data_IF_361410199730
#
_entry.id   IF_361410199730
#
_cell.length_a   1.000
_cell.length_b   1.000
_cell.length_c   1.000
_cell.angle_alpha   90.00
_cell.angle_beta   90.00
_cell.angle_gamma   90.00
#
_symmetry.space_group_name_H-M   'P 1'
#
loop_
_entity.id
_entity.type
_entity.pdbx_description
1 polymer ?
#
# COMPACT_ATOMS: atom_id res chain seq x y z
N UNK A 1 -63.67 -22.62 37.15
CA UNK A 1 -62.24 -23.21 36.40
C UNK A 1 -62.41 -24.35 35.35
N UNK A 2 -62.05 -23.79 34.15
CA UNK A 2 -61.71 -24.86 32.95
C UNK A 2 -61.26 -23.84 31.94
N UNK A 3 -60.33 -24.57 31.22
CA UNK A 3 -59.39 -23.73 30.58
C UNK A 3 -59.31 -24.12 28.85
N UNK A 4 -59.53 -23.12 28.32
CA UNK A 4 -59.24 -23.12 26.86
C UNK A 4 -58.05 -21.98 26.48
N UNK A 5 -57.27 -23.05 26.18
CA UNK A 5 -55.81 -22.32 25.42
C UNK A 5 -56.11 -22.09 23.98
N UNK A 6 -56.29 -21.61 23.68
CA UNK A 6 -56.29 -21.52 21.94
C UNK A 6 -54.86 -21.28 21.23
N UNK A 7 -54.59 -22.06 20.13
CA UNK A 7 -53.36 -22.15 19.74
C UNK A 7 -52.96 -21.53 18.48
N UNK A 8 -52.15 -20.14 18.69
CA UNK A 8 -51.91 -19.45 17.28
C UNK A 8 -50.61 -20.14 16.58
N UNK A 9 -50.79 -20.33 15.06
CA UNK A 9 -49.98 -21.02 14.54
C UNK A 9 -48.67 -20.52 13.96
N UNK A 10 -47.58 -20.84 14.58
CA UNK A 10 -46.20 -20.63 14.02
C UNK A 10 -45.70 -20.61 12.56
N UNK A 11 -45.51 -19.54 12.21
CA UNK A 11 -45.07 -19.63 10.83
C UNK A 11 -43.66 -20.01 10.59
N UNK A 12 -43.44 -21.22 10.59
CA UNK A 12 -42.63 -21.93 9.75
C UNK A 12 -41.60 -21.37 8.64
N UNK A 13 -40.70 -19.73 8.89
CA UNK A 13 -39.96 -19.08 8.40
C UNK A 13 -38.65 -20.19 8.18
N UNK A 14 -38.62 -20.61 6.86
CA UNK A 14 -37.30 -20.74 6.62
C UNK A 14 -36.31 -19.41 6.11
N UNK A 15 -36.03 -18.99 7.59
CA UNK A 15 -35.08 -17.83 7.25
C UNK A 15 -33.83 -18.50 6.34
N UNK A 16 -33.59 -18.25 5.15
CA UNK A 16 -32.41 -18.13 4.15
C UNK A 16 -31.14 -18.03 5.71
N UNK A 17 -30.11 -18.81 5.45
CA UNK A 17 -28.77 -18.68 5.66
C UNK A 17 -28.47 -17.81 4.93
N UNK A 18 -28.04 -16.98 5.19
CA UNK A 18 -27.47 -15.54 5.07
C UNK A 18 -25.79 -16.36 4.75
N UNK A 19 -25.41 -16.78 3.58
CA UNK A 19 -24.44 -16.76 3.47
C UNK A 19 -23.60 -15.73 4.03
N UNK A 20 -22.48 -16.23 5.20
CA UNK A 20 -21.53 -15.46 5.45
C UNK A 20 -20.66 -15.52 4.23
N UNK A 21 -20.29 -14.18 3.40
CA UNK A 21 -18.83 -14.10 2.83
C UNK A 21 -17.44 -14.40 3.24
N UNK A 22 -17.26 -15.96 3.52
CA UNK A 22 -16.07 -16.44 3.76
C UNK A 22 -14.96 -15.28 2.84
N UNK A 23 -14.48 -14.31 3.85
CA UNK A 23 -13.74 -13.35 3.38
C UNK A 23 -12.60 -14.14 3.72
N UNK A 24 -11.88 -14.55 2.46
CA UNK A 24 -10.71 -14.81 2.09
C UNK A 24 -9.66 -13.84 2.64
N UNK A 25 -8.98 -14.34 4.01
CA UNK A 25 -8.24 -13.14 4.73
C UNK A 25 -6.50 -13.68 4.49
N UNK A 26 -6.42 -13.03 3.62
CA UNK A 26 -4.61 -13.36 3.51
C UNK A 26 -3.90 -13.61 4.69
N UNK A 27 -3.51 -14.78 4.77
CA UNK A 27 -2.83 -15.33 5.99
C UNK A 27 -1.44 -14.45 6.17
N UNK A 28 -1.01 -13.66 5.28
CA UNK A 28 -0.10 -12.30 5.40
C UNK A 28 -0.78 -11.07 5.22
N UNK A 29 -0.04 -10.30 6.07
CA UNK A 29 -1.11 -8.80 6.07
C UNK A 29 -0.27 -7.84 4.74
N UNK A 30 -1.34 -7.31 3.80
CA UNK A 30 -0.57 -6.16 2.98
C UNK A 30 0.08 -5.11 3.47
N UNK A 31 1.16 -4.79 3.25
CA UNK A 31 2.31 -4.06 4.03
C UNK A 31 3.01 -2.96 2.79
N UNK A 32 2.56 -2.24 2.98
CA UNK A 32 3.04 -0.84 1.57
C UNK A 32 4.28 0.29 2.52
N UNK A 33 5.51 0.27 2.51
CA UNK A 33 6.36 0.81 2.81
C UNK A 33 6.45 2.09 2.17
N UNK A 34 6.01 3.32 2.92
CA UNK A 34 6.07 4.88 1.82
C UNK A 34 7.47 5.52 2.68
N UNK A 35 7.99 5.94 1.57
CA UNK A 35 9.60 6.48 1.95
C UNK A 35 10.14 7.74 0.66
N UNK A 36 8.54 7.82 0.85
CA UNK A 36 8.48 9.18 -0.18
C UNK A 36 7.09 9.84 -0.10
N UNK A 37 6.42 10.14 -0.84
CA UNK A 37 5.14 11.02 -0.86
C UNK A 37 3.77 10.25 -0.12
N UNK A 38 4.25 9.24 -0.03
CA UNK A 38 3.20 8.34 0.78
C UNK A 38 3.02 8.57 2.20
N UNK A 39 4.40 8.98 2.63
CA UNK A 39 4.35 10.05 4.24
C UNK A 39 3.66 11.17 4.87
N UNK A 40 3.19 11.60 3.20
CA UNK A 40 2.05 13.27 3.69
C UNK A 40 0.52 12.71 3.16
N UNK A 41 0.94 11.73 2.25
CA UNK A 41 -0.54 11.33 1.61
C UNK A 41 -0.66 9.79 1.81
N UNK A 42 -0.60 8.91 2.93
CA UNK A 42 -1.61 7.90 3.69
C UNK A 42 -2.21 7.19 2.46
N UNK A 43 -1.90 6.07 2.07
CA UNK A 43 -2.84 5.42 1.07
C UNK A 43 -4.57 4.82 2.15
N UNK A 44 -5.41 5.11 1.55
CA UNK A 44 -6.59 4.76 1.93
C UNK A 44 -6.68 3.10 2.92
N UNK A 45 -7.96 2.89 3.23
CA UNK A 45 -7.86 1.69 4.20
C UNK A 45 -6.68 1.12 5.09
N UNK A 46 -6.16 1.98 5.46
CA UNK A 46 -5.12 2.09 6.90
C UNK A 46 -5.61 1.44 7.73
N UNK A 47 -5.20 0.38 8.89
CA UNK A 47 -5.52 0.13 9.78
C UNK A 47 -4.39 0.02 10.58
N UNK A 48 -2.85 0.31 10.44
CA UNK A 48 -1.90 0.30 11.39
C UNK A 48 -0.84 1.41 10.79
N UNK A 49 -0.21 2.09 11.21
CA UNK A 49 0.81 2.49 10.95
C UNK A 49 2.37 2.27 11.63
N UNK A 50 2.97 2.19 11.49
CA UNK A 50 4.57 1.58 12.14
C UNK A 50 6.34 2.23 11.09
N UNK A 51 6.62 3.43 11.96
CA UNK A 51 7.68 4.03 11.29
C UNK A 51 8.82 3.01 11.73
N UNK A 52 9.69 3.03 10.88
CA UNK A 52 10.60 2.56 10.55
C UNK A 52 11.91 2.36 9.75
N UNK A 53 12.34 1.42 9.01
CA UNK A 53 13.49 1.97 8.11
C UNK A 53 13.76 0.69 7.08
N UNK A 54 13.90 1.08 6.10
CA UNK A 54 14.92 -0.32 5.44
C UNK A 54 16.55 -0.02 5.30
N UNK A 55 17.56 -1.44 5.54
CA UNK A 55 18.31 -1.05 5.22
C UNK A 55 18.63 -2.02 3.86
N UNK A 56 20.28 -1.70 3.56
CA UNK A 56 20.36 -2.08 2.18
C UNK A 56 19.88 -1.24 0.86
N UNK A 57 19.05 -0.52 1.20
CA UNK A 57 18.53 0.23 0.69
C UNK A 57 18.93 2.11 0.27
N UNK A 58 19.15 3.15 -0.96
CA UNK A 58 19.72 4.35 -0.82
C UNK A 58 18.61 5.03 -1.26
N UNK A 59 17.70 5.99 -0.78
CA UNK A 59 17.59 6.70 -1.73
C UNK A 59 18.13 8.19 -2.03
N UNK A 60 17.63 8.12 -3.57
CA UNK A 60 18.74 9.06 -4.46
C UNK A 60 17.00 10.03 -5.38
N UNK A 61 17.81 11.16 -5.96
CA UNK A 61 17.35 11.69 -6.87
C UNK A 61 18.04 10.92 -7.94
N UNK A 62 17.31 9.79 -8.08
CA UNK A 62 18.37 9.18 -9.47
C UNK A 62 17.56 8.96 -10.61
N UNK A 63 16.05 8.59 -10.65
CA UNK A 63 15.53 8.37 -11.84
C UNK A 63 15.06 9.80 -12.39
N UNK A 64 15.11 9.38 -13.80
CA UNK A 64 14.88 10.72 -14.83
C UNK A 64 13.15 11.01 -14.52
N UNK A 65 12.84 12.67 -14.64
CA UNK A 65 11.19 12.45 -14.70
C UNK A 65 11.31 13.62 -15.47
N UNK A 66 10.18 13.13 -16.79
CA UNK A 66 10.15 14.18 -17.90
C UNK A 66 9.00 14.97 -17.48
N UNK A 67 7.76 14.83 -16.57
CA UNK A 67 6.14 14.97 -16.66
C UNK A 67 5.71 15.90 -14.85
N UNK A 68 6.47 15.06 -13.68
CA UNK A 68 6.22 16.34 -12.82
C UNK A 68 7.09 16.88 -12.39
N UNK A 69 8.23 16.82 -12.32
CA UNK A 69 9.38 17.90 -11.78
C UNK A 69 10.40 18.43 -13.22
N UNK A 70 10.12 18.34 -14.22
CA UNK A 70 10.92 18.68 -15.64
C UNK A 70 10.01 19.06 -16.84
N UNK A 71 11.03 19.43 -17.37
CA UNK A 71 10.02 19.77 -18.48
C UNK A 71 11.18 18.60 -19.60
N UNK A 72 10.38 18.17 -21.09
CA UNK A 72 11.11 17.15 -21.94
C UNK A 72 12.57 17.79 -22.15
N UNK A 73 12.51 19.14 -22.46
CA UNK A 73 13.97 20.02 -22.68
C UNK A 73 14.70 19.97 -21.00
N UNK A 74 14.11 20.17 -20.10
CA UNK A 74 14.71 19.97 -18.85
C UNK A 74 14.32 19.38 -18.18
N UNK A 75 14.61 17.85 -17.76
CA UNK A 75 14.43 17.15 -17.52
C UNK A 75 14.43 16.88 -15.83
N UNK A 76 13.37 16.36 -14.78
CA UNK A 76 13.85 16.96 -13.33
C UNK A 76 14.01 15.22 -13.01
N UNK A 77 14.48 15.32 -11.45
CA UNK A 77 15.06 13.71 -11.44
C UNK A 77 14.12 13.73 -9.86
N UNK A 78 13.84 12.37 -9.97
CA UNK A 78 12.64 12.17 -8.41
C UNK A 78 13.30 10.90 -7.96
N UNK A 79 13.05 11.13 -7.09
CA UNK A 79 13.61 10.20 -5.60
C UNK A 79 12.84 8.38 -5.96
N UNK A 80 14.12 8.08 -5.90
CA UNK A 80 13.84 6.48 -6.05
C UNK A 80 14.92 5.50 -5.11
N UNK A 81 14.37 4.03 -5.13
CA UNK A 81 15.02 3.31 -3.88
C UNK A 81 16.18 2.65 -4.84
N UNK A 82 16.72 2.44 -4.63
CA UNK A 82 17.69 1.53 -5.46
C UNK A 82 18.73 0.53 -4.15
N UNK A 83 18.93 -0.49 -4.57
CA UNK A 83 19.82 -1.35 -3.72
C UNK A 83 21.17 -0.77 -3.55
N UNK A 84 21.63 -0.83 -2.56
CA UNK A 84 22.95 -0.34 -2.50
C UNK A 84 23.87 -0.79 -3.02
N UNK A 85 24.06 -2.22 -2.98
CA UNK A 85 24.68 -2.73 -3.73
C UNK A 85 24.97 -2.18 -6.03
N UNK A 86 23.87 -1.92 -5.86
CA UNK A 86 23.84 -1.75 -7.25
C UNK A 86 24.24 -0.11 -7.45
N UNK A 87 23.70 0.66 -6.45
CA UNK A 87 23.84 2.33 -6.04
C UNK A 87 25.75 2.11 -6.13
N UNK A 88 26.36 1.25 -5.28
CA UNK A 88 27.63 1.59 -5.23
C UNK A 88 28.46 1.39 -6.61
N UNK A 89 27.84 0.48 -7.41
CA UNK A 89 28.34 0.16 -8.60
C UNK A 89 28.31 1.39 -9.74
N UNK A 90 27.80 2.08 -9.56
CA UNK A 90 27.39 3.66 -10.66
C UNK A 90 27.87 4.29 -9.71
N UNK A 91 27.75 4.72 -8.55
CA UNK A 91 28.16 5.81 -7.92
C UNK A 91 29.60 6.16 -7.40
N UNK A 92 30.68 6.02 -8.07
CA UNK A 92 31.91 6.24 -8.21
C UNK A 92 32.73 7.21 -7.21
N UNK A 93 31.34 8.29 -6.98
CA UNK A 93 31.42 9.76 -6.29
C UNK A 93 30.28 10.12 -5.74
N UNK A 94 29.61 9.13 -5.23
CA UNK A 94 28.46 9.29 -3.74
C UNK A 94 28.75 10.41 -2.90
N UNK A 95 28.40 11.38 -2.69
CA UNK A 95 29.12 11.89 -0.90
C UNK A 95 28.11 11.33 0.01
N UNK A 96 27.60 10.69 -0.40
CA UNK A 96 27.27 9.81 1.36
C UNK A 96 27.15 8.03 0.64
N UNK A 97 28.42 7.75 1.00
CA UNK A 97 28.61 6.08 0.40
C UNK A 97 28.22 5.19 1.91
N UNK A 98 27.77 5.54 2.72
CA UNK A 98 27.45 4.84 3.78
C UNK A 98 26.42 4.79 4.15
N UNK A 99 25.93 5.75 3.52
CA UNK A 99 24.01 5.81 3.82
C UNK A 99 23.37 4.74 3.09
N UNK A 100 23.03 3.73 3.65
CA UNK A 100 22.52 2.45 3.49
C UNK A 100 20.63 2.41 4.07
N UNK A 101 20.48 3.43 4.77
CA UNK A 101 19.21 3.15 5.11
C UNK A 101 17.85 4.41 5.22
N UNK A 102 16.89 3.72 4.64
CA UNK A 102 15.34 4.77 4.05
C UNK A 102 14.94 4.76 5.27
N UNK A 103 14.68 5.83 5.81
CA UNK A 103 13.04 6.20 6.63
C UNK A 103 12.26 6.31 6.05
N UNK A 104 11.10 5.74 6.25
CA UNK A 104 9.36 5.23 6.32
C UNK A 104 8.72 5.38 7.19
N UNK A 105 7.11 5.07 6.29
CA UNK A 105 6.08 4.04 7.37
C UNK A 105 5.58 2.92 6.84
N UNK A 106 5.65 2.31 7.37
CA UNK A 106 5.04 0.84 7.24
C UNK A 106 3.37 1.16 7.21
N UNK A 107 2.89 1.00 6.46
CA UNK A 107 0.91 1.02 6.33
C UNK A 107 0.31 -0.04 6.49
N UNK A 108 -0.32 -0.90 7.07
CA UNK A 108 -0.96 -2.10 7.05
C UNK A 108 -2.27 -1.71 6.61
N UNK A 109 -2.92 -2.39 5.27
CA UNK A 109 -3.94 -2.03 4.77
C UNK A 109 -4.87 -3.63 5.43
N UNK A 110 -6.22 -3.01 5.36
CA UNK A 110 -7.55 -3.58 5.70
C UNK A 110 -7.47 -4.93 4.34
N UNK A 111 -7.48 -6.21 5.19
CA UNK A 111 -7.16 -7.45 3.94
C UNK A 111 -8.88 -7.09 3.14
N UNK A 112 -9.83 -6.74 3.24
CA UNK A 112 -11.15 -5.99 2.65
C UNK A 112 -11.33 -5.49 1.20
N UNK A 113 -9.93 -4.63 1.73
CA UNK A 113 -9.78 -3.57 0.45
C UNK A 113 -7.82 -3.53 -0.18
N UNK A 114 -7.72 -4.63 -0.24
CA UNK A 114 -6.35 -4.83 -0.41
C UNK A 114 -5.90 -4.78 -2.04
N UNK A 115 -7.42 -5.48 -2.66
CA UNK A 115 -7.34 -5.13 -4.27
C UNK A 115 -7.59 -3.65 -4.56
N UNK A 116 -8.70 -2.91 -4.06
CA UNK A 116 -8.79 -1.62 -4.21
C UNK A 116 -7.78 -0.57 -3.90
N UNK A 117 -6.47 -1.15 -3.15
CA UNK A 117 -5.36 0.10 -2.53
C UNK A 117 -4.39 -0.55 -3.22
N UNK A 118 -4.32 -1.40 -4.06
CA UNK A 118 -3.11 -2.21 -4.66
C UNK A 118 -3.65 -1.43 -6.21
N UNK A 119 -4.41 -1.17 -6.41
CA UNK A 119 -5.07 -0.73 -8.27
C UNK A 119 -4.73 0.73 -7.57
N UNK A 120 -5.45 1.57 -6.42
CA UNK A 120 -5.18 2.66 -6.50
C UNK A 120 -3.36 3.08 -6.40
N UNK A 121 -2.53 2.38 -6.15
CA UNK A 121 -1.34 2.58 -5.61
C UNK A 121 -0.83 2.12 -6.98
N UNK A 122 -1.21 1.47 -8.04
CA UNK A 122 -0.83 0.91 -9.08
C UNK A 122 -1.14 2.31 -10.26
N UNK A 123 -2.13 2.88 -10.07
CA UNK A 123 -2.55 4.28 -10.70
C UNK A 123 -1.69 4.97 -9.94
N UNK A 124 -1.25 5.13 -9.02
CA UNK A 124 -0.85 6.54 -8.43
C UNK A 124 0.47 6.49 -8.39
N UNK A 125 1.37 5.82 -8.85
CA UNK A 125 2.97 5.63 -8.91
C UNK A 125 3.23 5.05 -10.29
N UNK A 126 2.28 5.31 -11.40
CA UNK A 126 2.64 5.03 -13.13
C UNK A 126 3.20 5.93 -13.18
N UNK A 127 4.46 5.83 -13.48
CA UNK A 127 5.53 6.57 -14.37
C UNK A 127 5.08 6.63 -15.62
N UNK A 128 4.66 7.31 -16.59
CA UNK A 128 4.53 7.38 -17.48
C UNK A 128 5.75 6.84 -18.17
N UNK A 129 6.22 5.88 -18.39
CA UNK A 129 6.39 5.38 -20.22
C UNK A 129 5.81 6.10 -21.43
N UNK A 130 6.22 7.53 -21.43
CA UNK A 130 6.21 7.61 -22.69
C UNK A 130 7.13 7.36 -23.72
N UNK A 131 6.81 6.58 -25.03
CA UNK A 131 7.79 6.30 -25.72
C UNK A 131 8.11 7.67 -26.81
#
# INVERSE_FOLDING_TARGET
MASETESVPILNGSAAQAATADATTSERPYVVFGYGSLIWKPPPHVIAQTPGFLKGYVRRFAQKSHDHRGTPENPGRVVTLIHKEDWDRFSGSDPFPDDDVVWGVAYTIDPAYESEVRDYLDYREKVPLTS
#
